data_IF_084834080657
#
_entry.id   IF_084834080657
#
_cell.length_a   1.000
_cell.length_b   1.000
_cell.length_c   1.000
_cell.angle_alpha   90.00
_cell.angle_beta   90.00
_cell.angle_gamma   90.00
#
_symmetry.space_group_name_H-M   'P 1'
#
loop_
_entity.id
_entity.type
_entity.pdbx_description
1 polymer ?
#
# COMPACT_ATOMS: atom_id res chain seq x y z
N UNK A 1 -1.70 -4.59 -28.60
CA UNK A 1 -1.24 -3.81 -27.32
C UNK A 1 -2.59 -3.45 -26.35
N UNK A 2 -1.93 -4.57 -24.68
CA UNK A 2 -2.82 -4.55 -23.68
C UNK A 2 -2.60 -3.08 -23.22
N UNK A 3 -3.95 -2.23 -23.39
CA UNK A 3 -3.71 -0.87 -22.65
C UNK A 3 -3.37 -0.83 -21.22
N UNK A 4 -2.03 -0.38 -20.91
CA UNK A 4 -1.60 -0.29 -19.33
C UNK A 4 -2.32 0.77 -18.86
N UNK A 5 -3.49 0.33 -17.94
CA UNK A 5 -4.40 0.98 -17.32
C UNK A 5 -3.52 1.31 -15.86
N UNK A 6 -3.09 2.67 -15.47
CA UNK A 6 -2.72 3.02 -14.23
C UNK A 6 -4.01 3.32 -13.19
N UNK A 7 -3.60 1.68 -12.43
CA UNK A 7 -5.19 2.05 -11.10
C UNK A 7 -4.56 3.15 -10.00
N UNK A 8 -5.24 4.52 -9.45
CA UNK A 8 -4.60 5.36 -8.67
C UNK A 8 -5.74 5.18 -7.70
N UNK A 9 -5.15 5.05 -6.27
CA UNK A 9 -5.85 5.18 -5.35
C UNK A 9 -5.93 6.28 -3.35
N UNK A 10 -6.61 6.63 -3.14
CA UNK A 10 -6.77 7.22 -2.40
C UNK A 10 -7.11 7.03 -1.03
N UNK A 11 -6.37 7.19 -0.38
CA UNK A 11 -6.49 6.99 1.73
C UNK A 11 -6.80 8.24 2.11
N UNK A 12 -7.51 8.93 2.51
CA UNK A 12 -8.02 10.11 3.06
C UNK A 12 -7.88 9.65 4.69
N UNK A 13 -6.81 10.66 5.66
CA UNK A 13 -7.09 10.29 7.11
C UNK A 13 -7.73 11.53 7.38
N UNK A 14 -9.17 11.22 7.91
CA UNK A 14 -9.71 12.80 8.82
C UNK A 14 -8.73 14.02 9.63
N UNK A 15 -8.41 14.81 9.13
CA UNK A 15 -7.71 15.99 10.17
C UNK A 15 -8.85 15.76 11.54
N UNK A 16 -8.48 15.14 12.84
CA UNK A 16 -9.17 16.07 14.03
C UNK A 16 -8.94 17.61 13.72
N UNK A 17 -9.88 18.33 13.08
CA UNK A 17 -10.15 19.63 14.02
C UNK A 17 -11.43 19.73 14.26
N UNK A 18 -11.50 19.73 16.27
CA UNK A 18 -12.57 19.92 16.74
C UNK A 18 -13.09 20.73 16.49
N UNK A 19 -14.93 20.10 16.98
CA UNK A 19 -15.93 19.94 16.17
C UNK A 19 -16.79 19.53 15.00
N UNK A 20 -16.87 18.31 15.41
CA UNK A 20 -18.46 17.52 14.57
C UNK A 20 -19.21 16.53 15.56
N UNK A 21 -20.08 16.99 15.85
CA UNK A 21 -21.11 16.10 16.74
C UNK A 21 -21.38 14.44 16.50
N UNK A 22 -21.34 14.43 17.75
CA UNK A 22 -21.64 13.06 18.21
C UNK A 22 -22.63 11.90 17.62
N UNK A 23 -22.94 12.23 16.31
CA UNK A 23 -23.43 11.31 15.69
C UNK A 23 -22.93 11.11 13.97
N UNK A 24 -21.73 11.62 13.67
CA UNK A 24 -20.76 11.25 12.24
C UNK A 24 -19.41 10.44 12.50
N UNK A 25 -19.59 10.22 13.92
CA UNK A 25 -18.43 8.74 13.88
C UNK A 25 -18.22 8.07 13.50
N UNK A 26 -19.75 6.92 13.34
CA UNK A 26 -20.02 5.57 13.00
C UNK A 26 -19.88 5.74 10.99
N UNK A 27 -19.74 6.81 10.35
CA UNK A 27 -19.61 6.62 8.87
C UNK A 27 -17.95 6.47 9.07
N UNK A 28 -17.01 7.03 9.54
CA UNK A 28 -15.94 6.91 9.61
C UNK A 28 -14.97 5.63 9.43
N UNK A 29 -15.68 4.20 9.15
CA UNK A 29 -15.06 2.99 9.82
C UNK A 29 -13.67 3.25 9.10
N UNK A 30 -12.74 3.02 9.84
CA UNK A 30 -11.43 3.33 9.87
C UNK A 30 -10.96 2.20 8.71
N UNK A 31 -10.46 2.75 7.27
CA UNK A 31 -10.13 1.92 6.29
C UNK A 31 -8.24 1.72 6.30
N UNK A 32 -8.05 0.23 7.09
CA UNK A 32 -6.66 -0.54 7.23
C UNK A 32 -5.39 -0.14 6.23
N UNK A 33 -4.77 -0.52 6.59
CA UNK A 33 -3.48 -1.09 4.90
C UNK A 33 -4.25 -2.17 4.92
N UNK A 34 -4.98 -3.17 5.15
CA UNK A 34 -4.93 -4.34 4.98
C UNK A 34 -6.15 -4.15 4.07
N UNK A 35 -7.16 -3.24 4.03
CA UNK A 35 -8.14 -2.96 2.78
C UNK A 35 -7.94 -2.18 1.74
N UNK A 36 -6.77 -0.93 1.72
CA UNK A 36 -6.30 -0.54 0.83
C UNK A 36 -6.01 -1.68 0.13
N UNK A 37 -4.60 -2.62 1.07
CA UNK A 37 -4.16 -3.73 0.12
C UNK A 37 -4.60 -4.29 -1.00
N UNK A 38 -6.16 -5.07 -0.22
CA UNK A 38 -6.94 -6.30 -0.46
C UNK A 38 -7.26 -5.27 -2.29
N UNK A 39 -7.70 -4.57 -1.93
CA UNK A 39 -8.59 -3.72 -3.04
C UNK A 39 -7.73 -3.10 -4.04
N UNK A 40 -6.29 -2.79 -3.80
CA UNK A 40 -6.09 -1.89 -5.02
C UNK A 40 -4.45 -2.64 -5.24
N UNK A 41 -3.98 -2.97 -4.16
CA UNK A 41 -2.20 -3.25 -4.44
C UNK A 41 -2.33 -4.74 -4.94
N UNK A 42 -2.75 -5.37 -4.62
CA UNK A 42 -3.11 -7.03 -4.83
C UNK A 42 -3.15 -7.19 -5.99
N UNK A 43 -4.13 -6.88 -6.95
CA UNK A 43 -4.22 -6.58 -8.30
C UNK A 43 -3.00 -6.76 -8.75
N UNK A 44 -2.12 -5.58 -7.99
CA UNK A 44 -1.21 -5.09 -8.76
C UNK A 44 0.30 -6.20 -8.99
N UNK A 45 -0.19 -6.60 -7.37
CA UNK A 45 1.48 -7.59 -7.43
C UNK A 45 1.00 -8.85 -7.87
N UNK A 46 -0.14 -8.95 -8.25
CA UNK A 46 -0.86 -10.50 -8.89
C UNK A 46 0.14 -10.27 -10.50
N UNK A 47 -0.27 -8.82 -11.31
CA UNK A 47 0.12 -8.19 -12.81
C UNK A 47 1.87 -8.25 -12.29
N UNK A 48 2.58 -8.03 -11.58
CA UNK A 48 4.16 -7.91 -11.23
C UNK A 48 4.80 -9.50 -11.39
N UNK A 49 3.78 -10.20 -10.76
CA UNK A 49 3.96 -11.73 -10.83
C UNK A 49 4.04 -12.55 -11.95
N UNK A 50 3.27 -11.80 -13.32
CA UNK A 50 3.11 -12.04 -14.21
C UNK A 50 3.99 -11.28 -15.33
N UNK A 51 5.00 -10.74 -14.51
CA UNK A 51 6.07 -9.99 -15.71
C UNK A 51 5.84 -8.71 -15.66
N UNK A 52 4.60 -7.76 -15.54
CA UNK A 52 4.53 -6.71 -15.57
C UNK A 52 5.03 -5.73 -14.54
N UNK A 53 5.51 -4.62 -15.01
CA UNK A 53 5.90 -3.35 -14.08
C UNK A 53 4.88 -2.97 -12.58
N UNK A 54 4.92 -2.73 -11.99
CA UNK A 54 4.17 -2.09 -10.72
C UNK A 54 4.35 -0.91 -10.18
N UNK A 55 4.19 0.31 -10.27
CA UNK A 55 4.65 0.97 -9.23
C UNK A 55 3.77 1.64 -8.07
N UNK A 56 4.07 1.89 -6.94
CA UNK A 56 2.70 2.22 -5.71
C UNK A 56 3.56 3.57 -5.00
N UNK A 57 2.77 4.59 -5.47
CA UNK A 57 3.38 6.13 -4.51
C UNK A 57 2.05 6.57 -3.64
N UNK A 58 2.36 7.11 -2.16
CA UNK A 58 1.69 7.67 -1.54
C UNK A 58 1.98 9.34 -1.96
N UNK A 59 0.64 9.95 -2.08
CA UNK A 59 0.60 11.31 -2.51
C UNK A 59 0.09 11.81 -1.14
N UNK A 60 0.13 13.10 -0.64
CA UNK A 60 -0.92 14.25 0.05
C UNK A 60 0.24 15.14 1.20
N UNK A 61 -0.65 16.07 1.95
CA UNK A 61 0.08 17.00 2.95
C UNK A 61 0.50 16.27 3.90
N UNK A 62 1.71 17.10 4.76
CA UNK A 62 2.50 16.46 5.50
C UNK A 62 1.62 15.88 6.93
N UNK A 63 1.45 14.83 7.89
CA UNK A 63 0.24 14.56 8.67
C UNK A 63 -0.68 13.53 8.07
N UNK A 64 -0.57 13.22 7.31
CA UNK A 64 -1.82 13.22 6.04
C UNK A 64 -1.57 11.33 5.82
N UNK A 65 -0.59 10.40 6.99
CA UNK A 65 -0.51 9.33 6.67
C UNK A 65 0.24 8.44 5.46
N UNK A 66 0.72 9.01 4.83
CA UNK A 66 1.80 8.41 3.91
C UNK A 66 3.00 7.32 4.41
N UNK A 67 3.53 7.89 5.01
CA UNK A 67 4.51 6.81 5.46
C UNK A 67 3.69 5.52 6.75
N UNK A 68 2.77 5.77 7.08
CA UNK A 68 1.73 4.62 8.03
C UNK A 68 1.12 3.91 6.92
N UNK A 69 1.34 4.43 5.81
CA UNK A 69 -0.13 3.39 4.25
C UNK A 69 1.82 2.85 3.94
N UNK A 70 2.77 3.08 3.75
CA UNK A 70 3.57 2.45 3.12
C UNK A 70 4.49 1.87 3.68
N UNK A 71 4.90 2.26 5.18
CA UNK A 71 5.80 1.13 6.31
C UNK A 71 4.67 0.44 7.16
N UNK A 72 3.87 1.29 7.80
CA UNK A 72 2.62 0.70 8.77
C UNK A 72 3.07 1.01 10.31
N UNK A 73 2.66 0.02 11.10
CA UNK A 73 2.63 -0.12 12.59
C UNK A 73 3.32 -1.52 13.04
N UNK A 74 2.86 -1.63 14.21
CA UNK A 74 2.62 -3.17 15.30
C UNK A 74 1.22 -3.72 14.71
N UNK A 75 0.26 -3.11 14.89
CA UNK A 75 -1.31 -3.52 14.63
C UNK A 75 -1.57 -3.19 13.30
N UNK A 76 -1.39 -2.24 12.35
CA UNK A 76 -1.39 -2.50 11.25
C UNK A 76 -0.37 -2.40 9.77
N UNK A 77 -0.28 -3.26 9.64
CA UNK A 77 1.27 -3.38 8.96
C UNK A 77 0.96 -2.80 7.80
N UNK A 78 2.13 -1.86 7.20
CA UNK A 78 2.18 -1.07 5.58
C UNK A 78 1.93 -2.39 4.54
N UNK A 79 1.72 -1.68 3.49
CA UNK A 79 2.33 -1.96 2.15
C UNK A 79 2.67 -2.69 1.83
N UNK A 80 4.31 -2.28 2.48
CA UNK A 80 5.75 -2.65 1.88
C UNK A 80 5.59 -4.31 2.70
N UNK A 81 5.38 -4.79 3.82
CA UNK A 81 4.78 -5.57 4.52
C UNK A 81 4.13 -6.77 4.22
N UNK A 82 2.83 -6.24 3.23
CA UNK A 82 1.83 -7.26 3.06
C UNK A 82 2.51 -7.36 1.80
N UNK A 83 2.87 -6.81 0.89
CA UNK A 83 3.45 -6.51 -0.76
C UNK A 83 4.61 -8.32 -0.22
N UNK A 84 5.31 -7.75 0.31
CA UNK A 84 6.07 -8.62 0.59
C UNK A 84 6.13 -10.07 1.30
N UNK A 85 5.13 -10.15 1.91
CA UNK A 85 4.45 -11.60 2.34
C UNK A 85 3.90 -12.43 1.23
N UNK A 86 2.73 -11.63 0.01
CA UNK A 86 2.47 -11.85 -0.60
C UNK A 86 3.60 -12.76 -1.56
N UNK A 87 4.76 -12.00 -2.33
CA UNK A 87 5.78 -12.04 -2.84
C UNK A 87 6.09 -13.22 -2.38
N UNK A 88 6.79 -13.23 -1.52
CA UNK A 88 7.70 -14.78 -1.17
C UNK A 88 6.39 -16.17 -0.66
N UNK A 89 5.41 -15.60 -0.44
CA UNK A 89 4.15 -16.91 -0.36
C UNK A 89 3.97 -17.23 -1.66
N UNK A 90 3.83 -16.75 -2.56
CA UNK A 90 3.48 -16.98 -4.23
C UNK A 90 4.69 -17.78 -4.61
N UNK A 91 6.30 -17.26 -4.32
CA UNK A 91 7.27 -18.06 -4.78
C UNK A 91 7.43 -19.12 -3.60
N UNK A 92 7.25 -19.84 -2.67
CA UNK A 92 7.44 -20.68 -1.97
C UNK A 92 5.98 -21.69 -2.54
N UNK A 93 5.02 -20.98 -3.47
CA UNK A 93 3.63 -22.42 -3.84
C UNK A 93 4.63 -22.71 -5.40
N UNK A 94 5.79 -22.14 -5.91
CA UNK A 94 5.76 -22.28 -7.51
C UNK A 94 7.20 -22.89 -6.98
N UNK A 95 7.02 -24.09 -7.50
CA UNK A 95 7.96 -25.41 -6.80
C UNK A 95 8.54 -25.53 -7.97
N UNK A 96 8.45 -24.92 -9.57
CA UNK A 96 8.87 -25.19 -10.54
C UNK A 96 9.67 -24.04 -11.27
N UNK A 97 9.67 -23.11 -10.53
CA UNK A 97 10.45 -21.54 -11.21
C UNK A 97 11.23 -20.94 -10.09
N UNK A 98 12.32 -20.61 -10.53
CA UNK A 98 13.48 -19.96 -9.40
C UNK A 98 13.54 -18.87 -9.98
N UNK A 99 13.53 -18.25 -8.47
CA UNK A 99 13.25 -16.39 -8.66
C UNK A 99 14.26 -15.85 -8.01
N UNK A 100 14.98 -14.39 -8.77
CA UNK A 100 15.80 -13.75 -7.88
C UNK A 100 15.57 -12.74 -7.58
N UNK A 101 15.00 -12.79 -6.08
CA UNK A 101 14.53 -11.16 -5.70
C UNK A 101 15.55 -9.98 -5.82
N UNK A 102 15.29 -9.06 -5.95
CA UNK A 102 16.45 -7.87 -5.46
C UNK A 102 15.49 -6.97 -4.74
N UNK A 103 15.98 -6.14 -3.67
CA UNK A 103 14.83 -4.78 -3.23
C UNK A 103 16.54 -4.08 -2.77
N UNK A 104 16.38 -3.26 -3.03
CA UNK A 104 16.71 -1.85 -2.54
C UNK A 104 15.80 -0.68 -1.84
N UNK A 105 16.31 0.22 -1.03
CA UNK A 105 15.56 1.13 -0.13
C UNK A 105 16.32 2.17 -0.25
N UNK A 106 15.61 3.77 -0.58
CA UNK A 106 16.79 4.80 -0.40
C UNK A 106 15.12 5.88 0.02
N UNK A 107 15.84 6.58 0.92
CA UNK A 107 15.20 7.44 1.71
C UNK A 107 15.72 9.07 1.53
N UNK A 108 14.92 9.92 0.58
CA UNK A 108 15.40 11.41 0.57
C UNK A 108 14.80 12.23 1.28
N UNK A 109 15.56 12.68 2.75
CA UNK A 109 14.88 13.46 3.78
C UNK A 109 15.29 14.85 3.28
N UNK A 110 14.35 15.80 2.78
CA UNK A 110 15.09 17.41 2.97
C UNK A 110 15.38 17.56 3.88
N UNK A 111 17.10 17.71 4.33
CA UNK A 111 17.36 18.36 4.95
C UNK A 111 17.16 20.07 5.25
N UNK A 112 16.18 20.61 6.15
CA UNK A 112 15.87 22.07 6.03
C UNK A 112 17.33 22.78 6.53
#
# INVERSE_FOLDING_TARGET
MTSDNIKVATKIRPMIHREVADGLERLWNECTNSDVYGSVVKPLVDSFMEGFNATIFAYGQTSSGKTHTILGNKTDPGLFQLVSNQLFQHVADQVDKRYLIRCSYESTMKDQ
#
